data_IF_712020844726
#
_entry.id   IF_712020844726
#
_cell.length_a   1.000
_cell.length_b   1.000
_cell.length_c   1.000
_cell.angle_alpha   90.00
_cell.angle_beta   90.00
_cell.angle_gamma   90.00
#
_symmetry.space_group_name_H-M   'P 1'
#
loop_
_entity.id
_entity.type
_entity.pdbx_description
1 polymer ?
#
# COMPACT_ATOMS: atom_id res chain seq x y z
N UNK A 1 -26.27 -40.44 -50.26
CA UNK A 1 -25.89 -39.12 -50.08
C UNK A 1 -25.79 -38.58 -48.81
N UNK A 2 -24.82 -37.91 -48.62
CA UNK A 2 -24.26 -36.61 -47.32
C UNK A 2 -24.67 -37.16 -46.10
N UNK A 3 -23.85 -37.10 -45.24
CA UNK A 3 -23.34 -36.98 -43.36
C UNK A 3 -23.69 -35.75 -42.76
N UNK A 4 -24.57 -35.72 -41.92
CA UNK A 4 -24.90 -34.82 -41.37
C UNK A 4 -24.39 -34.90 -40.12
N UNK A 5 -22.77 -34.07 -40.27
CA UNK A 5 -21.95 -33.58 -39.23
C UNK A 5 -22.58 -32.72 -38.05
N UNK A 6 -22.44 -33.44 -36.63
CA UNK A 6 -22.84 -33.03 -35.62
C UNK A 6 -21.94 -31.51 -35.50
N UNK A 7 -23.09 -30.62 -34.58
CA UNK A 7 -22.61 -29.54 -34.81
C UNK A 7 -22.28 -29.09 -33.42
N UNK A 8 -22.11 -30.16 -32.31
CA UNK A 8 -22.25 -30.30 -30.63
C UNK A 8 -20.54 -29.73 -30.11
N UNK A 9 -19.58 -29.71 -31.02
CA UNK A 9 -18.52 -29.73 -30.62
C UNK A 9 -17.86 -28.29 -30.42
N UNK A 10 -18.67 -27.04 -30.44
CA UNK A 10 -18.11 -25.81 -30.50
C UNK A 10 -18.14 -25.00 -29.32
N UNK A 11 -18.80 -25.12 -28.58
CA UNK A 11 -19.84 -24.82 -27.24
C UNK A 11 -18.81 -25.68 -25.72
N UNK A 12 -18.15 -26.98 -26.29
CA UNK A 12 -17.69 -27.44 -25.02
C UNK A 12 -16.33 -26.55 -25.18
N UNK A 13 -15.28 -26.57 -26.22
CA UNK A 13 -14.17 -25.36 -25.76
C UNK A 13 -14.25 -24.14 -25.46
N UNK A 14 -15.55 -23.89 -25.87
CA UNK A 14 -15.35 -22.41 -25.66
C UNK A 14 -15.52 -22.30 -23.57
N UNK A 15 -16.93 -23.31 -22.89
CA UNK A 15 -16.96 -23.26 -21.67
C UNK A 15 -15.50 -23.71 -20.98
N UNK A 16 -14.63 -24.02 -21.39
CA UNK A 16 -13.43 -25.06 -20.94
C UNK A 16 -12.28 -23.55 -20.73
N UNK A 17 -12.29 -22.47 -21.94
CA UNK A 17 -11.45 -22.03 -21.97
C UNK A 17 -12.11 -20.34 -20.82
N UNK A 18 -13.44 -20.39 -20.46
CA UNK A 18 -13.88 -19.53 -19.76
C UNK A 18 -13.50 -19.89 -18.29
N UNK A 19 -13.45 -21.44 -18.14
CA UNK A 19 -13.57 -21.91 -16.62
C UNK A 19 -11.93 -21.36 -16.55
N UNK A 20 -11.11 -22.13 -17.42
CA UNK A 20 -9.45 -21.02 -16.94
C UNK A 20 -9.17 -20.14 -16.60
N UNK A 21 -9.65 -19.17 -17.59
CA UNK A 21 -9.66 -17.93 -17.40
C UNK A 21 -10.12 -17.29 -15.97
N UNK A 22 -11.06 -17.69 -15.79
CA UNK A 22 -11.65 -17.40 -14.17
C UNK A 22 -11.14 -17.78 -13.01
N UNK A 23 -10.40 -18.95 -13.51
CA UNK A 23 -9.36 -19.63 -12.27
C UNK A 23 -8.29 -18.87 -12.46
N UNK A 24 -7.10 -18.52 -14.20
CA UNK A 24 -6.19 -17.56 -13.55
C UNK A 24 -6.07 -16.01 -12.56
N UNK A 25 -7.56 -15.59 -13.42
CA UNK A 25 -8.23 -14.26 -12.43
C UNK A 25 -7.87 -14.60 -10.60
N UNK A 26 -8.72 -15.58 -10.79
CA UNK A 26 -8.78 -15.83 -9.10
C UNK A 26 -7.48 -16.20 -8.25
N UNK A 27 -6.58 -17.04 -9.10
CA UNK A 27 -5.44 -17.26 -8.56
C UNK A 27 -4.39 -16.30 -9.15
N UNK A 28 -4.67 -15.26 -9.71
CA UNK A 28 -4.02 -13.50 -9.90
C UNK A 28 -4.66 -12.67 -8.62
N UNK A 29 -5.85 -12.97 -7.90
CA UNK A 29 -6.40 -12.39 -6.87
C UNK A 29 -5.29 -12.57 -5.66
N UNK A 30 -5.53 -14.44 -5.64
CA UNK A 30 -5.12 -14.35 -4.25
C UNK A 30 -3.66 -14.36 -4.30
N UNK A 31 -2.62 -14.49 -5.25
CA UNK A 31 -1.56 -14.10 -5.14
C UNK A 31 -1.23 -12.67 -4.74
N UNK A 32 -1.40 -11.65 -5.91
CA UNK A 32 -1.56 -10.62 -5.27
C UNK A 32 -2.09 -9.95 -3.85
N UNK A 33 -2.93 -10.49 -3.10
CA UNK A 33 -3.37 -10.31 -1.73
C UNK A 33 -1.95 -11.28 -1.10
N UNK A 34 -1.15 -12.02 -1.05
CA UNK A 34 -0.54 -12.81 -0.99
C UNK A 34 0.95 -12.08 -0.55
N UNK A 35 1.07 -11.33 -1.59
CA UNK A 35 2.05 -10.54 -1.75
C UNK A 35 2.05 -8.85 -0.97
N UNK A 36 0.62 -8.65 -0.78
CA UNK A 36 0.02 -6.93 -0.18
C UNK A 36 0.60 -7.33 0.83
N UNK A 37 0.56 -8.69 1.38
CA UNK A 37 0.65 -9.31 2.84
C UNK A 37 2.03 -9.66 3.94
N UNK A 38 2.54 -9.82 2.60
CA UNK A 38 4.12 -9.85 3.02
C UNK A 38 5.46 -8.83 3.05
N UNK A 39 5.80 -8.77 4.20
CA UNK A 39 6.71 -7.19 4.39
C UNK A 39 7.85 -7.36 4.19
N UNK A 40 8.27 -8.15 2.92
CA UNK A 40 9.59 -8.10 2.12
C UNK A 40 9.99 -6.92 1.38
N UNK A 41 8.84 -6.03 1.13
CA UNK A 41 9.07 -5.07 0.50
C UNK A 41 9.78 -3.92 1.77
N UNK A 42 8.89 -3.99 2.99
CA UNK A 42 9.54 -2.66 4.13
C UNK A 42 10.62 -3.48 4.39
N UNK A 43 11.16 -4.69 4.29
CA UNK A 43 12.47 -5.15 4.52
C UNK A 43 13.35 -4.77 3.92
N UNK A 44 13.28 -4.50 2.46
CA UNK A 44 13.95 -4.38 1.43
C UNK A 44 14.54 -2.82 1.41
N UNK A 45 13.53 -2.40 2.05
CA UNK A 45 13.28 -0.03 2.35
C UNK A 45 14.16 -0.01 3.81
N UNK A 46 14.37 -0.81 4.74
CA UNK A 46 15.29 -0.77 5.54
C UNK A 46 16.83 -0.71 5.12
N UNK A 47 16.94 -1.88 4.09
CA UNK A 47 18.70 -2.27 4.09
C UNK A 47 19.08 -1.07 3.05
N UNK A 48 18.24 -0.18 2.75
CA UNK A 48 18.64 0.96 2.08
C UNK A 48 19.55 2.01 2.94
N UNK A 49 20.48 2.69 2.51
CA UNK A 49 21.06 3.26 3.92
C UNK A 49 20.32 4.54 3.08
N UNK A 50 19.17 4.88 4.61
CA UNK A 50 18.41 6.47 4.52
C UNK A 50 19.43 7.69 4.52
N UNK A 51 20.43 7.58 4.36
CA UNK A 51 21.19 8.77 4.99
C UNK A 51 21.53 9.74 2.77
N UNK A 52 20.62 8.56 2.28
CA UNK A 52 20.73 9.59 1.00
C UNK A 52 19.22 9.95 0.65
N UNK A 53 18.11 9.16 1.35
CA UNK A 53 16.94 9.44 0.87
C UNK A 53 15.97 9.88 2.05
N UNK A 54 14.87 11.13 1.58
CA UNK A 54 13.92 10.93 2.53
C UNK A 54 12.77 10.34 2.81
N UNK A 55 12.34 9.89 4.43
CA UNK A 55 11.21 9.44 4.98
C UNK A 55 10.08 9.46 4.09
N UNK A 56 9.98 10.88 3.38
CA UNK A 56 8.45 11.33 3.02
C UNK A 56 8.64 10.76 1.32
N UNK A 57 9.60 10.18 0.76
CA UNK A 57 9.48 9.71 -0.31
C UNK A 57 9.43 8.01 -0.38
N UNK A 58 10.23 7.79 0.95
CA UNK A 58 10.29 6.13 1.19
C UNK A 58 8.40 5.65 1.59
N UNK A 59 7.44 6.87 2.52
CA UNK A 59 6.58 6.50 2.68
C UNK A 59 6.13 6.65 1.67
N UNK A 60 5.36 7.61 1.14
CA UNK A 60 4.80 7.46 -0.66
C UNK A 60 4.89 6.18 -1.37
N UNK A 61 6.33 5.62 -1.57
CA UNK A 61 6.59 4.33 -2.02
C UNK A 61 5.96 2.96 -1.49
N UNK A 62 6.53 3.18 -0.25
CA UNK A 62 5.45 2.06 0.69
C UNK A 62 3.85 1.75 0.59
N UNK A 63 3.04 3.39 0.76
CA UNK A 63 1.86 3.54 0.97
C UNK A 63 1.64 2.61 -0.54
N UNK A 64 2.55 3.40 -1.44
CA UNK A 64 1.98 3.22 -2.84
C UNK A 64 2.10 1.20 -3.86
N UNK A 65 3.06 0.83 -2.76
CA UNK A 65 3.00 -0.93 -3.06
C UNK A 65 2.03 -1.41 -2.12
N UNK A 66 1.80 -1.34 -1.56
CA UNK A 66 0.89 -1.99 -0.42
C UNK A 66 -0.55 -1.47 -0.45
N UNK A 67 -0.92 -0.11 -1.05
CA UNK A 67 -1.83 -0.05 -1.36
C UNK A 67 -2.58 0.89 0.23
N UNK A 68 -2.27 1.74 0.36
CA UNK A 68 -2.28 2.27 2.11
C UNK A 68 -2.74 3.49 1.69
N UNK A 69 -3.56 4.20 2.65
CA UNK A 69 -3.73 5.55 2.28
C UNK A 69 -2.00 6.41 2.80
N UNK A 70 -1.66 7.74 1.97
CA UNK A 70 -0.40 7.69 2.32
C UNK A 70 -1.02 8.97 3.46
N UNK A 71 0.52 9.24 4.50
CA UNK A 71 0.10 10.24 5.49
C UNK A 71 -0.34 11.76 5.12
N UNK A 72 -1.38 11.94 5.76
CA UNK A 72 -1.22 13.85 5.81
C UNK A 72 -0.54 14.45 6.41
N UNK A 73 0.21 15.82 6.06
CA UNK A 73 1.40 16.40 6.74
C UNK A 73 0.37 18.04 7.24
N UNK A 74 0.12 18.85 8.07
CA UNK A 74 0.20 19.89 8.47
C UNK A 74 1.71 20.62 9.22
N UNK A 75 1.61 21.70 8.45
CA UNK A 75 3.17 22.71 9.20
C UNK A 75 2.44 23.75 9.80
N UNK A 76 2.74 24.28 10.68
CA UNK A 76 2.22 25.41 11.55
C UNK A 76 3.80 26.05 11.44
N UNK A 77 4.25 27.61 11.57
CA UNK A 77 5.32 28.24 11.58
C UNK A 77 5.17 29.20 12.68
N UNK A 78 5.67 28.69 14.12
CA UNK A 78 5.35 29.80 15.01
C UNK A 78 7.00 30.60 15.14
N UNK A 79 6.84 32.09 15.10
CA UNK A 79 7.92 32.75 14.95
C UNK A 79 8.61 32.18 13.77
N UNK A 80 10.12 31.69 14.40
CA UNK A 80 11.14 31.00 13.73
C UNK A 80 11.02 29.71 13.00
N UNK A 81 10.43 28.97 14.12
CA UNK A 81 10.55 27.65 14.23
C UNK A 81 9.07 27.08 13.30
N UNK A 82 9.31 25.60 12.94
CA UNK A 82 8.06 24.98 12.55
C UNK A 82 8.26 23.85 13.18
N UNK A 83 6.96 23.48 13.22
CA UNK A 83 6.10 22.32 14.05
C UNK A 83 5.57 21.71 12.80
N UNK A 84 5.63 20.44 12.35
CA UNK A 84 4.93 19.74 11.60
C UNK A 84 4.41 18.52 12.47
N UNK A 85 2.82 18.71 11.90
CA UNK A 85 2.03 17.31 12.37
C UNK A 85 1.31 16.32 11.43
N UNK A 86 2.04 15.60 11.26
CA UNK A 86 1.56 13.64 10.16
C UNK A 86 0.28 12.71 11.15
N UNK A 87 -0.94 12.82 10.01
CA UNK A 87 -1.66 11.95 10.21
C UNK A 87 -1.83 10.56 9.58
N UNK A 88 -1.37 9.94 10.20
CA UNK A 88 -1.54 8.25 9.85
C UNK A 88 -2.37 7.88 9.80
N UNK A 89 -3.44 6.85 9.24
CA UNK A 89 -5.00 6.58 10.09
C UNK A 89 -5.36 7.82 10.98
N UNK A 90 -5.87 6.70 11.99
CA UNK A 90 -6.42 7.95 13.40
C UNK A 90 -5.18 8.33 14.47
N UNK A 91 -3.99 7.87 13.84
CA UNK A 91 -2.54 8.36 14.48
C UNK A 91 -1.95 9.37 14.15
N UNK A 92 -2.06 10.49 15.24
CA UNK A 92 -1.17 11.89 15.38
C UNK A 92 0.38 11.92 15.95
N UNK A 93 1.22 12.09 14.69
CA UNK A 93 2.81 12.13 14.94
C UNK A 93 3.06 13.61 15.27
N UNK A 94 3.84 14.35 15.72
CA UNK A 94 4.14 15.59 16.00
C UNK A 94 5.67 15.72 15.74
N UNK A 95 6.41 16.67 15.10
CA UNK A 95 7.94 16.38 15.21
C UNK A 95 7.93 17.39 16.19
N UNK A 96 9.59 17.87 16.94
CA UNK A 96 10.15 19.00 17.67
C UNK A 96 10.06 19.80 16.84
N UNK A 97 9.80 21.50 17.41
CA UNK A 97 10.12 22.75 16.80
C UNK A 97 11.48 22.55 16.00
N UNK A 98 11.82 23.02 15.05
CA UNK A 98 12.86 22.86 14.02
C UNK A 98 13.05 24.31 13.50
N UNK A 99 14.10 24.86 12.95
CA UNK A 99 14.48 26.13 12.25
C UNK A 99 14.18 25.43 10.77
N UNK A 100 14.31 24.14 10.61
CA UNK A 100 14.53 24.01 8.81
C UNK A 100 13.00 22.88 9.14
N UNK A 101 12.33 23.59 8.02
CA UNK A 101 10.95 23.22 7.42
C UNK A 101 11.18 21.78 6.90
N UNK A 102 11.96 21.70 6.20
CA UNK A 102 12.46 20.08 5.91
C UNK A 102 12.79 18.92 6.74
N UNK A 103 13.36 19.38 8.10
CA UNK A 103 13.89 18.96 8.95
C UNK A 103 12.56 18.44 9.82
N UNK A 104 11.79 19.10 10.25
CA UNK A 104 10.39 18.78 10.75
C UNK A 104 9.13 18.06 10.41
N UNK A 105 9.59 18.05 8.85
CA UNK A 105 8.42 16.90 8.08
C UNK A 105 9.12 15.66 8.08
N UNK A 106 10.50 15.68 8.14
CA UNK A 106 11.62 14.37 7.89
C UNK A 106 11.11 14.12 9.17
N UNK A 107 11.16 14.23 10.53
CA UNK A 107 11.14 13.99 11.81
C UNK A 107 9.92 13.27 11.79
N UNK A 108 8.58 13.71 11.35
CA UNK A 108 7.22 12.90 11.27
C UNK A 108 7.26 11.63 10.51
N UNK A 109 7.57 12.11 9.22
CA UNK A 109 7.67 10.92 8.34
C UNK A 109 8.80 9.75 8.85
N UNK A 110 9.87 10.08 9.63
CA UNK A 110 10.39 9.11 10.55
C UNK A 110 9.65 8.18 11.66
N UNK A 111 8.90 9.22 12.10
CA UNK A 111 8.21 8.27 13.36
C UNK A 111 7.10 7.75 12.87
N UNK A 112 6.69 8.30 11.68
CA UNK A 112 5.00 7.16 10.89
C UNK A 112 5.96 5.55 10.13
N UNK A 113 7.19 5.73 9.82
CA UNK A 113 7.82 4.48 9.16
C UNK A 113 7.87 3.78 10.49
N UNK A 114 8.88 4.46 11.13
CA UNK A 114 8.98 3.71 12.34
C UNK A 114 7.34 3.04 13.07
N UNK A 115 6.41 3.75 13.02
CA UNK A 115 5.20 2.92 13.53
C UNK A 115 4.71 2.13 12.56
N UNK A 116 4.99 2.30 11.15
CA UNK A 116 4.66 1.52 9.65
C UNK A 116 5.23 -0.39 10.08
N UNK A 117 6.63 -0.19 10.76
CA UNK A 117 7.98 -1.29 10.76
C UNK A 117 7.24 -2.32 12.03
N UNK A 118 6.91 -1.38 13.51
CA UNK A 118 6.90 -1.75 14.63
C UNK A 118 4.84 -2.61 14.63
N UNK A 119 4.00 -1.94 13.36
CA UNK A 119 2.76 -2.40 13.63
C UNK A 119 2.14 -2.55 12.54
N UNK A 120 3.02 -3.88 11.53
CA UNK A 120 2.80 -3.93 10.37
C UNK A 120 1.46 -4.77 10.29
N UNK A 121 1.47 -5.55 11.62
CA UNK A 121 -0.31 -6.36 11.36
C UNK A 121 -1.66 -5.60 11.48
N UNK A 122 -1.46 -4.39 12.74
CA UNK A 122 -2.14 -3.40 12.53
C UNK A 122 -2.62 -3.10 11.32
N UNK A 123 -1.92 -2.59 10.54
CA UNK A 123 -1.71 -1.54 9.97
C UNK A 123 -2.77 -2.11 8.72
N UNK A 124 -2.34 -3.37 8.19
CA UNK A 124 -2.58 -4.72 7.41
C UNK A 124 -3.89 -4.49 6.97
N UNK A 125 -4.49 -4.50 8.59
CA UNK A 125 -6.19 -4.69 9.07
C UNK A 125 -6.67 -3.82 8.90
N UNK A 126 -5.83 -2.47 9.36
CA UNK A 126 -6.79 -1.29 9.60
C UNK A 126 -7.04 -0.68 8.03
N UNK A 127 -6.12 -1.24 7.38
CA UNK A 127 -5.95 -0.67 5.46
C UNK A 127 -7.35 -1.91 4.88
N UNK A 128 -7.34 -3.04 5.53
CA UNK A 128 -8.43 -4.08 4.83
C UNK A 128 -9.74 -3.46 5.18
N UNK A 129 -9.92 -2.73 6.46
CA UNK A 129 -11.19 -2.34 7.23
C UNK A 129 -11.47 -0.92 6.40
N UNK A 130 -10.53 -0.18 5.86
CA UNK A 130 -10.77 1.33 5.03
C UNK A 130 -11.02 0.88 4.04
N UNK A 131 -10.46 -0.33 2.82
CA UNK A 131 -10.97 -0.81 1.71
C UNK A 131 -12.45 -1.25 0.94
N UNK A 132 -12.46 -2.03 2.41
CA UNK A 132 -13.83 -2.98 2.58
C UNK A 132 -15.03 -1.70 2.78
N UNK A 133 -14.77 -0.32 3.63
CA UNK A 133 -15.74 0.60 3.63
C UNK A 133 -16.17 1.66 3.13
N UNK A 134 -15.18 1.50 2.34
CA UNK A 134 -15.34 2.43 0.99
C UNK A 134 -16.38 1.70 -0.10
N UNK A 135 -16.35 0.58 -0.16
CA UNK A 135 -17.63 -0.26 -1.20
C UNK A 135 -18.97 -0.40 -0.70
N UNK A 136 -19.40 -0.28 0.63
CA UNK A 136 -20.61 -0.22 1.22
C UNK A 136 -21.09 1.17 0.88
#
# INVERSE_FOLDING_TARGET
MNNQLNNNNVNDNQLDHNNELNEILKLKKELNELYKNDKSYLEKVKKIDLNDKSYQIILIKICSYYDLIPPAYETIRENDVYLTTGMFYDIKFTSMYSYDLNQSKEEVSKSIFEYIENNWNEILEESNKRREGLFK
#
